data_IF_298003556209
#
_entry.id   IF_298003556209
#
_cell.length_a   1.000
_cell.length_b   1.000
_cell.length_c   1.000
_cell.angle_alpha   90.00
_cell.angle_beta   90.00
_cell.angle_gamma   90.00
#
_symmetry.space_group_name_H-M   'P 1'
#
loop_
_entity.id
_entity.type
_entity.pdbx_description
1 polymer ?
#
# COMPACT_ATOMS: atom_id res chain seq x y z
N UNK A 1 114.67 2.46 95.18
CA UNK A 1 114.69 1.07 94.26
C UNK A 1 113.67 0.38 95.52
N UNK A 2 112.46 -0.78 94.83
CA UNK A 2 112.28 -0.68 93.91
C UNK A 2 110.58 -1.11 93.90
N UNK A 3 110.16 -1.05 92.61
CA UNK A 3 108.59 -1.08 92.16
C UNK A 3 108.43 -2.46 92.64
N UNK A 4 107.12 -2.63 93.36
CA UNK A 4 106.67 -3.64 93.27
C UNK A 4 104.95 -3.51 92.83
N UNK A 5 104.46 -3.66 91.59
CA UNK A 5 103.48 -3.48 90.47
C UNK A 5 102.59 -3.97 90.61
N UNK A 6 101.44 -3.42 91.38
CA UNK A 6 99.99 -3.95 91.13
C UNK A 6 99.73 -4.14 89.51
N UNK A 7 99.22 -5.61 89.60
CA UNK A 7 99.17 -5.87 87.93
C UNK A 7 97.77 -6.51 88.30
N UNK A 8 96.71 -5.69 87.97
CA UNK A 8 95.30 -5.71 87.51
C UNK A 8 95.22 -7.30 86.13
N UNK A 9 95.70 -8.49 86.62
CA UNK A 9 95.24 -9.13 86.11
C UNK A 9 93.90 -9.41 85.72
N UNK A 10 93.02 -9.02 84.67
CA UNK A 10 91.44 -9.45 83.99
C UNK A 10 91.93 -9.88 83.00
N UNK A 11 92.28 -11.18 82.76
CA UNK A 11 91.82 -12.02 82.01
C UNK A 11 90.84 -13.10 82.40
N UNK A 12 89.76 -12.97 83.28
CA UNK A 12 88.56 -13.73 83.09
C UNK A 12 87.57 -13.63 81.18
N UNK A 13 88.47 -14.91 80.45
CA UNK A 13 87.64 -15.42 79.07
C UNK A 13 85.82 -15.15 79.28
N UNK A 14 85.77 -13.53 78.83
CA UNK A 14 84.61 -13.38 78.57
C UNK A 14 83.58 -14.58 77.47
N UNK A 15 82.60 -14.96 78.58
CA UNK A 15 82.13 -16.08 77.69
C UNK A 15 81.24 -15.46 76.30
N UNK A 16 81.64 -15.74 75.14
CA UNK A 16 80.70 -15.42 74.39
C UNK A 16 79.83 -16.40 74.83
N UNK A 17 78.28 -16.03 74.88
CA UNK A 17 77.38 -16.99 74.66
C UNK A 17 77.18 -17.48 72.70
N UNK A 18 77.09 -18.93 72.40
CA UNK A 18 76.92 -19.30 71.46
C UNK A 18 75.93 -18.58 70.47
N UNK A 19 76.14 -17.41 70.04
CA UNK A 19 75.03 -16.92 68.86
C UNK A 19 74.69 -17.14 67.96
N UNK A 20 75.75 -17.84 66.98
CA UNK A 20 76.13 -18.41 66.00
C UNK A 20 75.16 -19.41 65.92
N UNK A 21 74.62 -20.00 67.09
CA UNK A 21 73.63 -21.19 66.86
C UNK A 21 71.91 -20.39 66.91
N UNK A 22 71.69 -19.46 67.56
CA UNK A 22 70.74 -18.20 67.31
C UNK A 22 70.49 -18.27 65.95
N UNK A 23 71.30 -17.68 65.45
CA UNK A 23 71.12 -16.78 63.83
C UNK A 23 71.06 -17.97 63.14
N UNK A 24 71.37 -19.48 63.64
CA UNK A 24 70.98 -20.25 61.98
C UNK A 24 69.61 -20.81 62.25
N UNK A 25 69.08 -20.72 63.67
CA UNK A 25 67.53 -21.00 63.70
C UNK A 25 66.31 -19.44 62.93
N UNK A 26 67.36 -18.35 63.32
CA UNK A 26 66.46 -16.98 62.58
C UNK A 26 66.44 -16.85 61.02
N UNK A 27 67.61 -17.82 60.23
CA UNK A 27 67.91 -18.01 59.06
C UNK A 27 66.76 -19.11 58.56
N UNK A 28 66.73 -20.04 59.18
CA UNK A 28 65.80 -20.83 59.09
C UNK A 28 64.53 -20.62 58.59
N UNK A 29 63.94 -19.89 59.94
CA UNK A 29 62.55 -19.37 60.12
C UNK A 29 62.36 -18.37 58.98
N UNK A 30 63.25 -17.60 58.28
CA UNK A 30 62.85 -16.20 57.47
C UNK A 30 62.54 -17.39 56.07
N UNK A 31 63.50 -18.75 55.57
CA UNK A 31 63.39 -19.10 54.66
C UNK A 31 62.28 -20.09 54.12
N UNK A 32 62.05 -20.17 55.88
CA UNK A 32 60.14 -20.89 55.66
C UNK A 32 58.86 -20.11 55.55
N UNK A 33 59.27 -18.65 56.27
CA UNK A 33 58.20 -17.57 56.08
C UNK A 33 58.68 -17.15 54.37
N UNK A 34 59.54 -17.08 53.93
CA UNK A 34 59.71 -16.70 52.36
C UNK A 34 58.93 -17.44 51.49
N UNK A 35 59.47 -18.66 51.93
CA UNK A 35 58.42 -20.00 50.97
C UNK A 35 57.10 -19.71 51.13
N UNK A 36 56.38 -19.53 52.51
CA UNK A 36 55.12 -19.52 52.68
C UNK A 36 54.73 -17.67 51.93
N UNK A 37 55.26 -16.90 52.45
CA UNK A 37 54.91 -15.66 51.35
C UNK A 37 54.57 -15.93 49.58
N UNK A 38 55.73 -16.37 48.96
CA UNK A 38 55.42 -17.14 47.60
C UNK A 38 54.24 -17.53 47.32
N UNK A 39 53.77 -18.96 48.32
CA UNK A 39 53.17 -19.85 48.12
C UNK A 39 51.53 -18.64 48.20
N UNK A 40 51.47 -17.58 49.60
CA UNK A 40 50.72 -16.93 49.42
C UNK A 40 50.18 -16.30 48.20
N UNK A 41 50.97 -15.51 47.59
CA UNK A 41 51.40 -14.97 46.69
C UNK A 41 50.97 -15.40 45.22
N UNK A 42 51.39 -16.70 45.13
CA UNK A 42 50.80 -17.31 44.11
C UNK A 42 49.35 -17.47 44.00
N UNK A 43 48.60 -18.48 45.07
CA UNK A 43 47.49 -18.53 45.35
C UNK A 43 46.36 -17.10 45.31
N UNK A 44 46.83 -15.76 45.73
CA UNK A 44 46.10 -14.35 45.44
C UNK A 44 46.65 -14.27 43.81
N UNK A 45 46.97 -14.36 43.31
CA UNK A 45 47.20 -14.08 41.76
C UNK A 45 46.19 -15.27 41.17
N UNK A 46 46.39 -15.99 41.10
CA UNK A 46 45.15 -17.38 40.84
C UNK A 46 44.17 -16.84 41.22
N UNK A 47 43.89 -16.39 42.39
CA UNK A 47 42.23 -16.21 42.74
C UNK A 47 41.51 -14.88 42.26
N UNK A 48 42.81 -14.50 41.97
CA UNK A 48 42.30 -12.48 40.98
C UNK A 48 42.24 -13.18 39.89
N UNK A 49 42.68 -14.31 38.66
CA UNK A 49 42.54 -14.69 37.47
C UNK A 49 41.08 -15.47 37.50
N UNK A 50 41.00 -16.01 38.38
CA UNK A 50 39.42 -16.30 38.71
C UNK A 50 38.78 -15.68 38.53
N UNK A 51 38.49 -14.85 39.93
CA UNK A 51 37.57 -13.82 39.92
C UNK A 51 37.43 -12.89 38.60
N UNK A 52 38.59 -12.51 37.96
CA UNK A 52 38.35 -11.69 37.16
C UNK A 52 37.82 -12.46 35.37
N UNK A 53 38.01 -13.79 35.51
CA UNK A 53 37.32 -14.84 34.34
C UNK A 53 35.26 -15.02 34.64
N UNK A 54 35.90 -14.85 35.77
CA UNK A 54 33.76 -15.48 36.58
C UNK A 54 33.60 -14.10 36.21
N UNK A 55 33.70 -12.60 36.31
CA UNK A 55 33.27 -11.28 36.39
C UNK A 55 32.97 -11.11 35.00
N UNK A 56 33.70 -11.02 34.10
CA UNK A 56 33.74 -10.90 32.79
C UNK A 56 32.66 -11.94 32.32
N UNK A 57 32.63 -13.40 32.22
CA UNK A 57 31.40 -14.11 31.41
C UNK A 57 30.53 -13.74 32.23
N UNK A 58 30.02 -13.74 33.80
CA UNK A 58 28.70 -13.10 34.35
C UNK A 58 28.33 -11.92 33.40
N UNK A 59 29.32 -11.20 33.39
CA UNK A 59 28.59 -9.92 32.43
C UNK A 59 28.28 -9.85 31.22
N UNK A 60 28.77 -10.75 30.41
CA UNK A 60 28.61 -10.82 29.18
C UNK A 60 27.36 -11.79 28.98
N UNK A 61 26.70 -12.76 30.17
CA UNK A 61 25.84 -13.17 29.98
C UNK A 61 24.84 -12.90 30.44
N UNK A 62 24.87 -12.06 31.50
CA UNK A 62 23.52 -10.48 31.37
C UNK A 62 23.26 -10.04 30.83
N UNK A 63 24.63 -9.66 29.88
CA UNK A 63 24.70 -8.29 28.68
C UNK A 63 23.34 -8.81 27.83
N UNK A 64 24.09 -10.27 27.53
CA UNK A 64 23.34 -10.85 26.23
C UNK A 64 21.93 -11.33 26.74
N UNK A 65 21.18 -11.65 27.63
CA UNK A 65 19.97 -11.84 27.84
C UNK A 65 19.34 -10.72 28.24
N UNK A 66 20.40 -9.86 28.57
CA UNK A 66 18.98 -8.50 28.51
C UNK A 66 19.02 -7.74 27.45
N UNK A 67 19.61 -8.23 26.39
CA UNK A 67 19.47 -7.58 24.88
C UNK A 67 18.97 -8.91 23.94
N UNK A 68 18.55 -9.57 24.57
CA UNK A 68 17.56 -11.04 23.73
C UNK A 68 15.87 -10.10 24.17
N UNK A 69 16.00 -10.15 25.44
CA UNK A 69 14.61 -9.90 26.41
C UNK A 69 14.44 -8.78 25.90
N UNK A 70 15.12 -7.44 25.74
CA UNK A 70 14.59 -6.01 25.30
C UNK A 70 14.47 -6.10 23.88
N UNK A 71 14.80 -7.04 22.67
CA UNK A 71 15.10 -7.39 21.23
C UNK A 71 13.50 -7.80 21.12
N UNK A 72 13.12 -8.69 22.44
CA UNK A 72 11.59 -9.64 22.20
C UNK A 72 10.63 -8.72 22.31
N UNK A 73 10.59 -7.98 23.36
CA UNK A 73 10.15 -6.99 23.89
C UNK A 73 9.69 -5.94 22.76
N UNK A 74 10.67 -4.89 22.28
CA UNK A 74 10.63 -4.54 21.14
C UNK A 74 9.69 -4.77 19.95
N UNK A 75 10.58 -5.88 19.26
CA UNK A 75 9.51 -6.93 18.52
C UNK A 75 8.08 -6.87 18.86
N UNK A 76 8.47 -7.63 19.70
CA UNK A 76 6.50 -7.52 20.04
C UNK A 76 5.79 -6.46 19.67
N UNK A 77 6.26 -5.46 20.32
CA UNK A 77 5.34 -3.95 20.33
C UNK A 77 5.25 -3.65 19.26
N UNK A 78 6.32 -3.20 18.22
CA UNK A 78 6.14 -3.34 16.94
C UNK A 78 5.38 -3.91 15.61
N UNK A 79 5.54 -5.20 16.14
CA UNK A 79 4.70 -5.98 15.06
C UNK A 79 3.13 -5.77 15.44
N UNK A 80 2.77 -5.50 16.91
CA UNK A 80 1.40 -5.29 17.19
C UNK A 80 1.22 -3.84 16.86
N UNK A 81 1.95 -2.70 16.90
CA UNK A 81 1.46 -1.86 16.27
C UNK A 81 1.09 -1.63 14.74
N UNK A 82 1.91 -2.43 14.35
CA UNK A 82 2.66 -2.66 12.83
C UNK A 82 0.89 -3.40 12.12
N UNK A 83 0.43 -4.40 13.07
CA UNK A 83 -0.77 -4.97 12.72
C UNK A 83 -2.27 -3.90 12.70
N UNK A 84 -1.90 -3.02 13.57
CA UNK A 84 -3.34 -2.49 14.29
C UNK A 84 -3.09 -1.36 13.27
N UNK A 85 -1.77 -0.74 12.60
CA UNK A 85 -2.13 0.73 11.88
C UNK A 85 -2.05 -0.27 10.37
N UNK A 86 -2.30 -1.45 9.77
CA UNK A 86 -2.66 -2.38 8.57
C UNK A 86 -3.90 -2.81 8.87
N UNK A 87 -4.67 -2.53 9.63
CA UNK A 87 -6.27 -3.50 10.19
C UNK A 87 -6.75 -2.10 9.98
N UNK A 88 -6.30 -0.57 10.64
CA UNK A 88 -7.04 0.92 10.61
C UNK A 88 -7.04 1.14 9.07
N UNK A 89 -5.95 0.57 8.59
CA UNK A 89 -5.93 1.20 6.86
C UNK A 89 -6.69 0.28 6.25
N UNK A 90 -7.06 -0.75 6.13
CA UNK A 90 -8.00 -1.74 5.38
C UNK A 90 -9.00 -1.17 5.81
N UNK A 91 -9.75 -0.87 6.66
CA UNK A 91 -10.87 -0.46 7.72
C UNK A 91 -11.70 0.94 6.42
N UNK A 92 -10.38 1.35 6.44
CA UNK A 92 -10.88 2.76 5.77
C UNK A 92 -10.82 2.62 4.31
N UNK A 93 -9.58 2.15 3.44
CA UNK A 93 -10.08 1.62 2.07
C UNK A 93 -11.38 1.06 1.90
N UNK A 94 -11.81 0.07 2.65
CA UNK A 94 -12.93 -0.74 2.41
C UNK A 94 -14.43 -0.01 2.51
N UNK A 95 -14.10 1.31 3.32
CA UNK A 95 -15.07 2.31 3.70
C UNK A 95 -15.14 3.29 2.30
N UNK A 96 -14.20 3.70 2.27
CA UNK A 96 -13.69 4.51 0.77
C UNK A 96 -14.43 3.70 -0.66
N UNK A 97 -14.09 2.57 -0.72
CA UNK A 97 -14.20 1.75 -1.53
C UNK A 97 -16.28 1.42 -1.86
N UNK A 98 -16.57 1.23 -0.32
CA UNK A 98 -18.34 1.14 -0.19
C UNK A 98 -18.61 2.40 -0.98
N UNK A 99 -18.17 3.30 -0.34
CA UNK A 99 -19.18 4.74 -0.77
C UNK A 99 -18.56 5.18 -1.83
N UNK A 100 -17.77 4.31 -2.74
CA UNK A 100 -17.66 4.94 -4.60
C UNK A 100 -18.50 4.08 -4.99
N UNK A 101 -18.80 2.69 -4.54
CA UNK A 101 -19.35 1.63 -4.91
C UNK A 101 -21.08 2.10 -5.16
N UNK A 102 -21.39 2.83 -3.95
CA UNK A 102 -22.91 3.29 -3.51
C UNK A 102 -22.92 4.47 -4.68
N UNK A 103 -22.24 5.59 -4.69
CA UNK A 103 -22.02 6.94 -5.40
C UNK A 103 -22.51 5.98 -6.93
N UNK A 104 -21.06 5.24 -7.40
CA UNK A 104 -21.45 4.72 -8.68
C UNK A 104 -22.85 3.97 -9.31
N UNK A 105 -23.62 3.44 -8.05
CA UNK A 105 -25.05 2.58 -8.21
C UNK A 105 -25.45 3.54 -8.61
N UNK A 106 -25.95 4.83 -7.38
CA UNK A 106 -26.96 5.75 -7.59
C UNK A 106 -26.53 6.39 -9.57
N UNK A 107 -25.38 6.79 -9.47
CA UNK A 107 -25.14 7.13 -11.44
C UNK A 107 -25.50 6.35 -12.28
N UNK A 108 -25.79 4.71 -11.88
CA UNK A 108 -26.33 4.14 -12.98
C UNK A 108 -27.68 3.93 -12.95
N UNK A 109 -28.14 4.15 -12.00
CA UNK A 109 -29.83 4.55 -11.72
C UNK A 109 -30.42 5.40 -12.44
N UNK A 110 -29.71 6.96 -12.31
CA UNK A 110 -29.91 8.16 -12.83
C UNK A 110 -29.78 7.78 -14.41
N UNK A 111 -28.70 7.16 -15.02
CA UNK A 111 -28.86 7.01 -15.81
C UNK A 111 -29.61 5.91 -16.91
N UNK A 112 -30.09 4.98 -16.10
CA UNK A 112 -30.91 3.98 -16.53
C UNK A 112 -32.28 4.65 -16.32
N UNK A 113 -33.16 5.60 -15.69
CA UNK A 113 -33.81 6.34 -15.50
C UNK A 113 -34.28 7.20 -16.42
N UNK A 114 -32.65 8.37 -16.93
CA UNK A 114 -32.76 8.90 -18.09
C UNK A 114 -32.58 7.84 -19.60
N UNK A 115 -32.64 6.99 -19.84
CA UNK A 115 -33.02 6.46 -21.12
C UNK A 115 -34.02 5.90 -21.00
N UNK A 116 -34.68 5.09 -19.85
CA UNK A 116 -36.13 4.93 -19.84
C UNK A 116 -36.94 6.30 -20.27
N UNK A 117 -36.67 7.68 -19.75
CA UNK A 117 -37.22 8.77 -19.95
C UNK A 117 -36.86 9.14 -21.43
N UNK A 118 -36.38 8.71 -22.37
CA UNK A 118 -35.91 9.04 -23.49
C UNK A 118 -36.72 8.27 -24.37
N UNK A 119 -38.07 9.51 -24.90
CA UNK A 119 -39.07 8.92 -26.21
C UNK A 119 -38.25 9.36 -27.07
N UNK A 120 -37.68 8.61 -28.53
CA UNK A 120 -37.41 9.29 -30.08
C UNK A 120 -38.78 9.73 -30.16
N UNK A 121 -38.76 11.26 -30.64
CA UNK A 121 -39.66 11.91 -31.19
C UNK A 121 -39.85 11.00 -32.44
N UNK A 122 -40.80 10.50 -33.01
CA UNK A 122 -41.16 9.94 -34.26
C UNK A 122 -41.36 10.92 -35.11
N UNK A 123 -40.05 11.18 -36.08
CA UNK A 123 -40.43 12.56 -37.11
C UNK A 123 -41.91 11.81 -38.18
N UNK A 124 -42.75 12.57 -38.08
CA UNK A 124 -43.51 12.52 -39.05
C UNK A 124 -43.17 12.32 -40.73
N UNK A 125 -42.99 11.05 -40.85
CA UNK A 125 -42.39 10.45 -41.81
C UNK A 125 -43.04 11.29 -43.17
N UNK A 126 -44.52 11.42 -43.36
CA UNK A 126 -45.30 12.03 -44.11
C UNK A 126 -45.04 13.06 -44.79
N UNK A 127 -44.64 13.21 -45.77
CA UNK A 127 -44.02 14.77 -46.56
C UNK A 127 -44.82 15.39 -47.87
N UNK A 128 -45.60 16.34 -47.57
CA UNK A 128 -46.76 16.59 -49.07
C UNK A 128 -46.08 17.21 -50.35
N UNK A 129 -46.23 17.05 -51.72
CA UNK A 129 -45.78 17.31 -52.15
C UNK A 129 -46.71 17.65 -53.44
N UNK A 130 -46.20 18.62 -54.11
CA UNK A 130 -47.30 19.67 -54.86
C UNK A 130 -46.94 18.78 -56.94
N UNK A 131 -47.64 18.41 -57.17
CA UNK A 131 -47.63 18.53 -58.88
C UNK A 131 -48.74 19.37 -59.65
N UNK A 132 -47.42 20.42 -60.20
CA UNK A 132 -47.93 21.44 -61.51
C UNK A 132 -48.33 20.99 -62.86
N UNK A 133 -49.35 20.29 -63.47
CA UNK A 133 -49.47 19.71 -64.77
C UNK A 133 -49.54 17.96 -65.18
N UNK A 134 -49.81 17.43 -63.69
CA UNK A 134 -50.60 16.20 -63.50
C UNK A 134 -51.40 16.18 -64.76
N UNK A 135 -51.83 15.83 -65.94
CA UNK A 135 -52.95 15.39 -66.94
C UNK A 135 -54.28 14.98 -65.98
N UNK A 136 -55.30 15.79 -66.64
CA UNK A 136 -56.51 15.55 -65.79
C UNK A 136 -57.23 14.00 -66.36
N UNK A 137 -57.96 12.84 -65.64
CA UNK A 137 -58.51 11.89 -66.16
C UNK A 137 -59.74 11.60 -65.66
N UNK A 138 -60.89 10.59 -66.96
CA UNK A 138 -62.09 10.62 -66.52
C UNK A 138 -62.16 9.71 -65.16
N UNK A 139 -60.88 8.42 -65.09
CA UNK A 139 -60.81 7.75 -64.17
C UNK A 139 -59.56 8.05 -63.44
N UNK A 140 -60.00 9.29 -62.49
CA UNK A 140 -58.72 9.52 -61.99
C UNK A 140 -57.83 8.94 -60.47
N UNK A 141 -57.47 7.93 -61.02
CA UNK A 141 -56.51 6.75 -59.34
C UNK A 141 -55.33 7.60 -59.39
N UNK A 142 -55.25 8.99 -58.57
CA UNK A 142 -54.26 9.50 -58.29
C UNK A 142 -52.81 8.92 -57.37
N UNK A 143 -53.10 8.20 -57.25
CA UNK A 143 -52.30 7.52 -55.67
C UNK A 143 -51.82 6.47 -56.72
N UNK A 144 -52.09 5.65 -57.58
CA UNK A 144 -51.74 4.26 -58.77
C UNK A 144 -50.91 5.00 -59.39
N UNK A 145 -51.48 6.59 -60.05
CA UNK A 145 -50.47 6.83 -61.20
C UNK A 145 -49.36 7.43 -60.57
N UNK A 146 -49.28 8.45 -59.39
CA UNK A 146 -48.18 9.33 -59.10
C UNK A 146 -47.37 8.10 -58.51
N UNK A 147 -47.67 6.89 -57.38
CA UNK A 147 -47.12 5.62 -57.21
C UNK A 147 -46.38 4.88 -58.53
N UNK A 148 -47.11 5.02 -60.16
CA UNK A 148 -46.48 4.57 -60.95
C UNK A 148 -45.50 5.10 -61.50
N UNK A 149 -45.31 6.71 -61.38
CA UNK A 149 -44.61 8.05 -61.77
C UNK A 149 -43.17 7.71 -61.24
N UNK A 150 -43.85 7.11 -59.84
CA UNK A 150 -42.91 7.03 -58.48
C UNK A 150 -41.52 5.69 -58.85
N UNK A 151 -42.16 5.08 -59.11
CA UNK A 151 -41.47 3.81 -59.36
C UNK A 151 -41.03 3.58 -60.89
N UNK A 152 -41.36 3.85 -61.98
CA UNK A 152 -41.02 3.35 -63.11
C UNK A 152 -40.49 5.22 -63.90
N UNK A 153 -40.72 6.17 -63.52
CA UNK A 153 -39.83 7.31 -63.97
C UNK A 153 -39.08 7.58 -62.82
N UNK A 154 -38.72 7.66 -61.64
CA UNK A 154 -37.76 8.17 -60.64
C UNK A 154 -36.81 7.17 -59.99
N UNK A 155 -37.61 5.33 -60.61
CA UNK A 155 -36.90 4.48 -59.70
C UNK A 155 -36.52 4.04 -58.11
N UNK A 156 -37.91 4.75 -57.54
CA UNK A 156 -37.79 4.93 -55.69
C UNK A 156 -38.74 4.05 -55.49
N UNK A 157 -38.30 3.23 -54.75
CA UNK A 157 -38.78 2.00 -54.10
C UNK A 157 -39.58 2.36 -52.28
N UNK A 158 -38.67 3.19 -52.13
CA UNK A 158 -38.49 3.42 -50.49
C UNK A 158 -39.80 4.39 -49.97
N UNK A 159 -40.31 5.10 -50.87
CA UNK A 159 -41.44 5.94 -50.91
C UNK A 159 -42.87 5.41 -51.62
N UNK A 160 -43.97 5.78 -51.01
CA UNK A 160 -45.16 5.25 -51.15
C UNK A 160 -46.11 6.54 -51.32
N UNK A 161 -46.91 6.97 -52.27
CA UNK A 161 -47.96 7.78 -51.97
C UNK A 161 -49.20 7.57 -51.19
N UNK A 162 -49.48 7.88 -49.79
CA UNK A 162 -50.74 7.66 -49.03
C UNK A 162 -52.38 7.90 -49.23
N UNK A 163 -51.52 9.34 -49.80
CA UNK A 163 -52.85 10.15 -50.27
C UNK A 163 -52.53 11.42 -51.14
N UNK A 164 -53.94 11.57 -52.05
CA UNK A 164 -53.86 12.55 -53.24
C UNK A 164 -54.73 13.05 -53.65
N UNK A 165 -54.86 14.49 -53.68
CA UNK A 165 -56.23 15.17 -53.94
C UNK A 165 -55.90 16.04 -55.03
N UNK A 166 -56.45 16.27 -56.29
CA UNK A 166 -56.56 17.01 -57.13
C UNK A 166 -57.35 18.59 -56.56
N UNK A 167 -56.41 19.85 -56.80
CA UNK A 167 -57.46 21.22 -56.32
C UNK A 167 -57.94 21.67 -58.18
N UNK A 168 -58.78 21.87 -58.22
CA UNK A 168 -59.20 22.19 -59.49
C UNK A 168 -58.70 23.87 -60.03
N UNK A 169 -58.35 23.82 -61.41
CA UNK A 169 -58.43 25.36 -61.70
C UNK A 169 -59.26 25.98 -61.71
N UNK A 170 -59.27 27.25 -61.23
CA UNK A 170 -60.97 27.91 -60.52
C UNK A 170 -60.98 28.78 -61.81
N UNK A 171 -60.04 28.90 -62.60
CA UNK A 171 -60.01 29.73 -64.12
C UNK A 171 -60.64 28.89 -65.17
N UNK A 172 -61.98 28.97 -65.66
CA UNK A 172 -62.82 28.60 -66.38
C UNK A 172 -61.81 28.68 -67.91
N UNK A 173 -61.38 29.64 -68.42
CA UNK A 173 -60.64 29.96 -69.51
C UNK A 173 -59.69 29.35 -69.83
N UNK A 174 -58.71 28.69 -68.35
CA UNK A 174 -57.49 27.97 -68.40
C UNK A 174 -58.05 26.37 -69.09
N UNK A 175 -57.33 25.50 -70.12
CA UNK A 175 -57.06 24.34 -70.46
C UNK A 175 -56.19 23.47 -69.78
N UNK A 176 -55.46 24.28 -68.57
CA UNK A 176 -54.49 23.59 -68.03
C UNK A 176 -54.85 22.86 -66.53
N UNK A 177 -54.91 21.90 -66.21
CA UNK A 177 -54.99 20.76 -65.11
C UNK A 177 -54.90 21.20 -64.21
N UNK A 178 -55.47 21.01 -62.87
CA UNK A 178 -55.54 21.97 -61.85
C UNK A 178 -54.44 20.58 -60.93
N UNK A 179 -54.02 21.40 -59.64
CA UNK A 179 -53.24 21.45 -59.13
C UNK A 179 -53.22 19.87 -58.23
N UNK A 180 -52.05 18.69 -57.83
CA UNK A 180 -52.49 17.69 -57.27
C UNK A 180 -51.44 18.13 -56.26
N UNK A 181 -52.02 17.81 -54.74
CA UNK A 181 -51.06 17.63 -53.62
C UNK A 181 -51.29 16.28 -53.44
N UNK A 182 -50.04 15.19 -52.77
CA UNK A 182 -49.81 14.31 -52.65
C UNK A 182 -48.85 14.09 -51.28
N UNK A 183 -49.34 13.01 -50.47
CA UNK A 183 -48.91 12.85 -49.42
C UNK A 183 -47.85 10.97 -49.26
N UNK A 184 -46.48 11.13 -49.12
CA UNK A 184 -45.87 10.69 -49.09
C UNK A 184 -45.28 10.03 -48.22
N UNK A 185 -45.37 8.81 -47.69
CA UNK A 185 -44.89 8.47 -47.23
C UNK A 185 -43.52 7.25 -47.42
N UNK A 186 -42.41 6.89 -46.34
CA UNK A 186 -41.29 6.18 -46.34
C UNK A 186 -42.15 4.74 -46.14
N UNK A 187 -41.14 3.93 -46.86
CA UNK A 187 -41.64 2.31 -46.16
C UNK A 187 -41.29 1.42 -45.61
N UNK A 188 -39.91 2.72 -45.43
CA UNK A 188 -38.57 1.43 -44.39
C UNK A 188 -39.29 1.87 -42.74
N UNK A 189 -39.86 1.23 -42.27
CA UNK A 189 -40.10 0.64 -41.02
C UNK A 189 -40.11 -0.53 -40.45
#
# INVERSE_FOLDING_TARGET
MAQARRTLNRNTPIKTQDHTSGLEVIISKIDSLASELKNVNRNVTERIDRLQMDLEKKLSDKLTDKMAQLLDKRINIDFKRLGKTVDDRIDTLRADINNDLDSLKGKINSLTDAIQAFQPEKEDKSSNVVFRKLPESVNEQLVDTLNGIIKDCLEIEDVVVSSARRIPNQNSKSSEPGLVIATFDNVGD
#
